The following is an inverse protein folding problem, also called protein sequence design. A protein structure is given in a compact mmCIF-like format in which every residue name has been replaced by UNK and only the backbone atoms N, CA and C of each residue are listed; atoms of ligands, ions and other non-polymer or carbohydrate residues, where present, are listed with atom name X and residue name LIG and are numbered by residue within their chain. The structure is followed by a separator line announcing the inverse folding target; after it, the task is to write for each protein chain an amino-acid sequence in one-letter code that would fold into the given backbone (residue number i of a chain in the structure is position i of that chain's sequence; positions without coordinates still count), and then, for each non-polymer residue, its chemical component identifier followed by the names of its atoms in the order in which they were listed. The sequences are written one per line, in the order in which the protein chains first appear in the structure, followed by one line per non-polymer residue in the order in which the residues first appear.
data_IF_379943334114
#
_entry.id   IF_379943334114
#
_cell.length_a   1.000
_cell.length_b   1.000
_cell.length_c   1.000
_cell.angle_alpha   90.00
_cell.angle_beta   90.00
_cell.angle_gamma   90.00
#
_symmetry.space_group_name_H-M   'P 1'
#
loop_
_entity.id
_entity.type
_entity.pdbx_description
1 polymer ?
#
# COMPACT_ATOMS: atom_id res chain seq x y z
N UNK A 1 -0.40 6.43 10.54
CA UNK A 1 0.57 6.03 9.31
C UNK A 1 0.24 7.04 7.67
N UNK A 2 1.51 7.25 7.02
CA UNK A 2 1.21 8.65 5.92
C UNK A 2 0.83 7.84 5.10
N UNK A 3 -0.23 8.34 3.83
CA UNK A 3 -0.26 7.48 2.43
C UNK A 3 0.53 7.80 1.80
N UNK A 4 1.05 8.99 1.99
CA UNK A 4 2.59 9.56 1.00
C UNK A 4 3.59 8.72 1.38
N UNK A 5 3.67 8.01 2.28
CA UNK A 5 4.97 6.66 2.72
C UNK A 5 4.99 5.59 1.67
N UNK A 6 3.81 5.29 1.94
CA UNK A 6 2.92 3.87 0.98
C UNK A 6 2.95 4.29 -0.79
N UNK A 7 2.82 5.64 -1.02
CA UNK A 7 2.45 6.03 -2.20
C UNK A 7 4.75 6.17 -3.19
N UNK A 8 5.47 6.39 -2.06
CA UNK A 8 6.74 6.14 -2.43
C UNK A 8 7.30 4.95 -2.42
N UNK A 9 7.00 4.24 -1.99
CA UNK A 9 7.35 2.48 -1.52
C UNK A 9 6.66 2.22 -2.58
N UNK A 10 5.26 2.21 -3.47
CA UNK A 10 4.84 1.75 -4.61
C UNK A 10 5.38 2.37 -5.44
N UNK A 11 6.01 3.45 -6.00
CA UNK A 11 6.96 4.24 -6.70
C UNK A 11 8.15 3.61 -7.61
N UNK A 12 8.74 2.86 -5.75
CA UNK A 12 10.06 2.22 -6.77
C UNK A 12 9.48 0.49 -7.48
N UNK A 13 8.28 0.03 -7.51
CA UNK A 13 7.92 -1.17 -7.62
C UNK A 13 6.80 -1.32 -9.11
N UNK A 14 5.85 0.06 -9.08
CA UNK A 14 5.11 0.77 -10.07
C UNK A 14 5.25 1.35 -10.64
N UNK A 15 4.64 1.74 -11.78
CA UNK A 15 4.38 2.98 -12.78
C UNK A 15 3.76 3.95 -11.75
N UNK A 16 3.26 5.32 -12.02
CA UNK A 16 2.07 6.02 -11.74
C UNK A 16 1.01 5.45 -11.91
N UNK A 17 0.80 5.17 -12.90
CA UNK A 17 -0.74 4.88 -13.49
C UNK A 17 -1.50 3.94 -12.87
N UNK A 18 -0.13 2.69 -12.80
CA UNK A 18 -0.64 1.50 -11.29
C UNK A 18 -0.83 1.47 -10.60
N UNK A 19 -0.15 2.82 -9.36
CA UNK A 19 -0.19 3.05 -8.15
C UNK A 19 -1.52 4.00 -7.98
N UNK A 20 -1.74 4.42 -9.14
CA UNK A 20 -3.42 5.09 -8.75
C UNK A 20 -4.73 4.02 -9.01
N UNK A 21 -4.42 2.88 -9.80
CA UNK A 21 -5.38 1.72 -9.48
C UNK A 21 -5.07 1.12 -8.95
N UNK A 22 -4.09 0.88 -7.94
CA UNK A 22 -3.73 -0.04 -7.06
C UNK A 22 -4.55 1.12 -5.27
N UNK A 23 -4.29 2.11 -5.48
CA UNK A 23 -4.93 3.30 -4.58
C UNK A 23 -6.20 3.34 -4.76
N UNK A 24 -6.84 3.23 -5.95
CA UNK A 24 -8.28 2.94 -6.18
C UNK A 24 -8.92 2.02 -5.86
N UNK A 25 -8.26 0.76 -5.49
CA UNK A 25 -8.64 -0.73 -5.38
C UNK A 25 -9.10 -1.63 -6.72
N UNK A 26 -9.00 -1.01 -7.72
CA UNK A 26 -8.96 -1.46 -9.06
C UNK A 26 -8.33 -2.69 -9.62
N UNK A 27 -6.64 -3.06 -8.32
CA UNK A 27 -5.99 -3.57 -9.07
C UNK A 27 -5.38 -4.09 -7.70
N UNK A 28 -5.36 -5.58 -7.83
CA UNK A 28 -5.02 -6.16 -7.01
C UNK A 28 -3.22 -6.41 -7.29
N UNK A 29 -2.37 -6.47 -5.68
CA UNK A 29 -1.01 -6.68 -5.68
C UNK A 29 -0.79 -8.05 -5.77
N UNK A 30 -0.49 -8.46 -6.94
CA UNK A 30 0.27 -10.12 -7.34
C UNK A 30 1.27 -10.07 -6.01
N UNK A 31 1.49 -11.75 -5.55
CA UNK A 31 1.88 -12.40 -4.27
C UNK A 31 3.52 -11.65 -4.46
N UNK A 32 4.18 -12.05 -5.91
CA UNK A 32 5.65 -11.36 -5.86
C UNK A 32 5.81 -10.63 -5.48
N UNK A 33 4.78 -9.15 -6.03
CA UNK A 33 5.23 -7.94 -5.83
C UNK A 33 5.00 -7.57 -4.46
N UNK A 34 3.89 -8.26 -3.28
CA UNK A 34 3.78 -8.22 -2.25
C UNK A 34 5.09 -8.60 -1.38
N UNK A 35 5.74 -9.76 -1.98
CA UNK A 35 7.10 -10.08 -1.69
C UNK A 35 8.71 -9.08 -1.74
N UNK A 36 8.17 -8.28 -3.19
CA UNK A 36 9.32 -7.06 -3.17
C UNK A 36 8.86 -5.58 -2.27
N UNK A 37 7.77 -5.40 -1.79
CA UNK A 37 7.08 -4.51 -1.30
C UNK A 37 7.92 -4.83 0.14
N UNK A 38 7.66 -5.95 0.70
CA UNK A 38 7.90 -6.36 2.01
C UNK A 38 9.11 -6.27 2.29
N UNK A 39 10.02 -6.69 1.67
CA UNK A 39 11.79 -6.18 1.65
C UNK A 39 11.95 -4.71 1.61
N UNK A 40 10.79 -4.34 1.02
CA UNK A 40 11.58 -2.67 1.14
C UNK A 40 10.67 -2.04 2.14
N UNK A 41 9.52 -2.50 2.58
CA UNK A 41 8.77 -1.91 3.86
C UNK A 41 8.68 -3.13 4.93
N UNK A 42 9.44 -4.16 5.07
CA UNK A 42 8.97 -4.76 6.06
C UNK A 42 8.42 -4.11 7.42
N UNK A 43 8.23 -2.81 7.96
CA UNK A 43 7.51 -2.28 8.78
C UNK A 43 5.89 -2.26 8.72
N UNK A 44 5.90 -2.46 6.82
CA UNK A 44 4.06 -3.07 6.94
C UNK A 44 3.69 -4.00 6.76
N UNK A 45 2.80 -4.84 7.11
CA UNK A 45 2.21 -5.68 7.25
C UNK A 45 1.33 -6.21 5.57
N UNK A 46 1.41 -7.07 5.82
CA UNK A 46 0.83 -7.84 4.64
C UNK A 46 -0.54 -7.55 3.90
N UNK A 47 -1.02 -7.26 5.16
CA UNK A 47 -3.04 -7.03 4.98
C UNK A 47 -3.13 -6.01 3.81
N UNK A 48 -1.87 -4.89 4.23
CA UNK A 48 -1.81 -3.20 4.08
C UNK A 48 -1.72 -3.38 2.57
N UNK A 49 -1.11 -4.79 2.30
CA UNK A 49 -0.21 -4.76 0.52
C UNK A 49 -1.48 -5.49 0.26
N UNK A 50 -2.64 -6.07 0.67
CA UNK A 50 -3.55 -6.73 0.09
C UNK A 50 -5.06 -5.88 -0.24
N UNK A 51 -5.20 -4.89 1.01
CA UNK A 51 -5.82 -3.49 0.88
C UNK A 51 -5.44 -2.25 1.39
N UNK A 52 -4.78 -1.81 0.22
CA UNK A 52 -4.00 -0.36 1.19
C UNK A 52 -4.79 0.72 1.00
N UNK A 53 -6.32 0.77 0.77
CA UNK A 53 -7.05 1.65 0.62
C UNK A 53 -8.09 1.69 2.15
N UNK A 54 -8.39 0.53 2.61
CA UNK A 54 -9.29 -0.43 4.18
C UNK A 54 -7.90 -0.67 4.96
N UNK A 55 -6.74 -0.18 4.52
CA UNK A 55 -5.73 -0.17 6.09
C UNK A 55 -5.71 1.35 5.91
N UNK A 56 -5.69 1.84 5.35
CA UNK A 56 -5.43 3.61 5.22
C UNK A 56 -6.39 4.47 5.66
N UNK A 57 -7.81 3.84 5.97
CA UNK A 57 -9.00 4.35 6.11
C UNK A 57 -9.10 3.52 7.72
N UNK A 58 -8.95 2.17 7.90
CA UNK A 58 -8.30 1.94 9.53
C UNK A 58 -6.99 2.49 10.06
N UNK A 59 -6.03 2.87 9.76
CA UNK A 59 -5.22 3.65 10.39
C UNK A 59 -5.44 5.24 10.67
N UNK A 60 -6.24 5.95 9.62
CA UNK A 60 -6.69 7.31 10.08
C UNK A 60 -7.79 7.05 10.78
N UNK A 61 -8.52 6.32 11.00
CA UNK A 61 -9.65 6.33 11.78
C UNK A 61 -8.57 5.83 13.43
N UNK A 62 -7.97 4.85 13.71
CA UNK A 62 -7.14 4.58 14.70
C UNK A 62 -6.41 5.84 15.11
N UNK A 63 -6.25 7.06 14.55
CA UNK A 63 -5.45 8.30 14.62
C UNK A 63 -6.01 9.50 15.94
N UNK A 64 -7.45 9.14 15.53
CA UNK A 64 -8.40 10.10 15.89
C UNK A 64 -9.21 9.66 17.20
N UNK A 65 -8.98 8.28 18.09
CA UNK A 65 -9.54 7.85 19.33
C UNK A 65 -8.33 7.84 20.36
#
# INVERSE_FOLDING_TARGET
MNKKKIKAILEKVYKKDQISSVFLGRRHISTQKIKQLREIAPNIPTEAWLDIRGWLEAQENKDKK
#
